data_IF_306938196775
#
_entry.id   IF_306938196775
#
_cell.length_a   1.000
_cell.length_b   1.000
_cell.length_c   1.000
_cell.angle_alpha   90.00
_cell.angle_beta   90.00
_cell.angle_gamma   90.00
#
_symmetry.space_group_name_H-M   'P 1'
#
loop_
_entity.id
_entity.type
_entity.pdbx_description
1 polymer ?
#
# COMPACT_ATOMS: atom_id res chain seq x y z
N UNK A 1 28.24 -18.46 -11.95
CA UNK A 1 27.56 -18.42 -10.14
C UNK A 1 28.53 -17.42 -9.62
N UNK A 2 27.94 -16.36 -9.45
CA UNK A 2 29.33 -15.02 -8.59
C UNK A 2 28.57 -15.69 -7.22
N UNK A 3 29.41 -16.11 -6.57
CA UNK A 3 29.85 -15.92 -4.88
C UNK A 3 28.70 -14.87 -4.25
N UNK A 4 27.77 -14.94 -3.83
CA UNK A 4 27.48 -13.71 -2.76
C UNK A 4 27.71 -13.93 -1.74
N UNK A 5 28.80 -12.40 -1.64
CA UNK A 5 28.84 -12.77 -0.36
C UNK A 5 28.48 -12.52 1.27
N UNK A 6 28.79 -12.93 2.19
CA UNK A 6 27.56 -13.23 3.09
C UNK A 6 27.24 -11.91 3.65
N UNK A 7 27.07 -10.55 3.43
CA UNK A 7 26.40 -9.81 3.35
C UNK A 7 25.09 -9.90 2.43
N UNK A 8 25.73 -10.48 1.27
CA UNK A 8 24.04 -10.30 0.41
C UNK A 8 23.13 -11.61 1.00
N UNK A 9 23.32 -12.29 1.05
CA UNK A 9 22.57 -13.17 1.88
C UNK A 9 21.46 -13.02 3.24
N UNK A 10 22.20 -12.25 3.79
CA UNK A 10 21.53 -11.55 5.02
C UNK A 10 20.54 -10.43 4.66
N UNK A 11 21.02 -9.68 3.19
CA UNK A 11 20.09 -8.51 3.32
C UNK A 11 18.90 -9.44 2.39
N UNK A 12 19.16 -10.48 1.56
CA UNK A 12 17.97 -11.12 1.19
C UNK A 12 17.25 -11.96 1.99
N UNK A 13 17.92 -12.46 3.14
CA UNK A 13 16.75 -13.01 3.91
C UNK A 13 16.22 -11.94 5.17
N UNK A 14 16.63 -11.19 5.22
CA UNK A 14 16.49 -9.60 5.56
C UNK A 14 15.24 -9.19 5.12
N UNK A 15 15.25 -9.38 4.01
CA UNK A 15 14.01 -8.20 3.01
C UNK A 15 12.75 -9.38 2.80
N UNK A 16 13.32 -10.59 2.52
CA UNK A 16 12.35 -11.79 2.94
C UNK A 16 11.57 -11.79 4.30
N UNK A 17 12.00 -11.75 5.22
CA UNK A 17 11.15 -11.69 6.71
C UNK A 17 10.27 -10.62 6.67
N UNK A 18 10.82 -9.07 6.20
CA UNK A 18 9.64 -7.77 5.80
C UNK A 18 9.03 -8.24 5.09
N UNK A 19 9.16 -8.88 4.31
CA UNK A 19 8.02 -8.97 3.03
C UNK A 19 7.34 -9.79 3.52
N UNK A 20 7.28 -10.57 4.09
CA UNK A 20 6.31 -12.00 5.26
C UNK A 20 5.67 -11.19 6.28
N UNK A 21 6.16 -10.24 6.94
CA UNK A 21 5.44 -9.70 7.79
C UNK A 21 4.60 -8.67 7.06
N UNK A 22 5.06 -7.86 6.40
CA UNK A 22 4.27 -7.08 5.73
C UNK A 22 3.00 -7.85 4.73
N UNK A 23 3.48 -8.74 3.98
CA UNK A 23 2.15 -9.35 3.91
C UNK A 23 0.89 -10.11 4.74
N UNK A 24 1.25 -10.57 5.95
CA UNK A 24 0.29 -10.65 7.50
C UNK A 24 0.02 -9.59 7.72
N UNK A 25 0.48 -8.73 7.39
CA UNK A 25 -0.18 -7.21 7.73
C UNK A 25 -1.13 -6.83 6.63
N UNK A 26 -1.04 -6.84 5.54
CA UNK A 26 -1.64 -6.68 4.67
C UNK A 26 -3.22 -7.15 4.60
N UNK A 27 -2.81 -8.66 4.65
CA UNK A 27 -4.00 -9.38 5.18
C UNK A 27 -4.95 -9.33 5.81
N UNK A 28 -4.45 -8.46 6.94
CA UNK A 28 -5.50 -8.32 7.96
C UNK A 28 -6.08 -6.88 7.85
N UNK A 29 -5.14 -6.06 7.32
CA UNK A 29 -5.93 -4.19 6.98
C UNK A 29 -6.64 -4.63 5.82
N UNK A 30 -6.65 -5.39 4.93
CA UNK A 30 -6.80 -5.19 3.32
C UNK A 30 -7.56 -6.72 3.02
N UNK A 31 -8.46 -7.03 3.70
CA UNK A 31 -9.07 -8.65 3.52
C UNK A 31 -9.77 -8.94 1.97
N UNK A 32 -10.93 -7.62 2.10
CA UNK A 32 -11.46 -7.39 0.55
C UNK A 32 -10.72 -7.08 -0.50
N UNK A 33 -9.52 -6.72 -0.69
CA UNK A 33 -8.66 -6.46 -1.79
C UNK A 33 -7.78 -8.01 -2.34
N UNK A 34 -7.93 -8.69 -1.21
CA UNK A 34 -7.93 -10.60 -1.70
C UNK A 34 -9.13 -11.43 -1.73
N UNK A 35 -10.43 -10.97 -2.02
CA UNK A 35 -11.73 -11.55 -2.07
C UNK A 35 -11.65 -12.16 -0.80
N UNK A 36 -11.18 -12.16 0.42
CA UNK A 36 -11.64 -12.46 1.43
C UNK A 36 -13.09 -11.70 2.05
N UNK A 37 -13.96 -12.40 3.21
CA UNK A 37 -14.87 -11.77 3.31
C UNK A 37 -14.64 -11.21 5.00
N UNK A 38 -13.97 -12.06 5.45
CA UNK A 38 -13.18 -11.63 7.18
C UNK A 38 -11.97 -11.48 6.86
N UNK A 39 -10.99 -10.73 8.06
CA UNK A 39 -10.09 -10.74 7.95
C UNK A 39 -9.47 -11.80 9.21
N UNK A 40 -8.11 -12.75 8.63
CA UNK A 40 -7.62 -13.84 9.42
C UNK A 40 -7.07 -13.81 10.61
N UNK A 41 -6.48 -12.34 10.56
CA UNK A 41 -6.33 -11.62 12.14
C UNK A 41 -6.50 -9.86 11.92
N UNK A 42 -7.58 -10.22 13.33
CA UNK A 42 -7.92 -8.84 14.02
C UNK A 42 -6.66 -8.13 14.52
N UNK A 43 -6.28 -7.35 13.64
CA UNK A 43 -5.40 -6.21 14.32
C UNK A 43 -5.72 -5.02 14.54
N UNK A 44 -5.88 -4.31 15.27
CA UNK A 44 -6.24 -2.70 15.46
C UNK A 44 -5.29 -1.69 14.51
N UNK A 45 -6.63 -1.09 13.75
CA UNK A 45 -5.88 -0.40 13.05
C UNK A 45 -5.14 0.83 13.18
N UNK A 46 -4.97 0.71 14.48
CA UNK A 46 -3.74 1.84 14.70
C UNK A 46 -2.34 1.21 14.41
N UNK A 47 -2.27 -0.22 13.86
CA UNK A 47 -1.21 -0.63 13.75
C UNK A 47 -0.63 -0.67 12.53
N UNK A 48 -1.78 -0.25 11.33
CA UNK A 48 -1.60 0.41 10.18
C UNK A 48 -0.14 0.86 9.93
N UNK A 49 0.06 2.31 9.92
CA UNK A 49 1.27 2.81 10.21
C UNK A 49 2.26 2.59 10.40
N UNK A 50 2.58 1.43 11.50
CA UNK A 50 3.94 0.55 11.83
C UNK A 50 4.24 -0.07 10.09
N UNK A 51 2.92 -0.67 9.45
CA UNK A 51 3.42 -1.66 8.15
C UNK A 51 3.29 -0.51 6.63
N UNK A 52 2.98 0.42 7.13
CA UNK A 52 3.32 1.82 6.01
C UNK A 52 4.62 2.12 6.29
N UNK A 53 4.85 2.62 7.32
CA UNK A 53 6.65 2.44 7.65
C UNK A 53 7.35 1.33 7.10
N UNK A 54 6.90 0.42 7.21
CA UNK A 54 7.62 -0.99 7.04
C UNK A 54 7.65 -1.46 5.69
N UNK A 55 7.16 -0.96 5.14
CA UNK A 55 6.62 -0.44 3.44
C UNK A 55 8.01 0.04 3.15
N UNK A 56 7.82 1.25 3.55
CA UNK A 56 8.76 2.68 2.74
C UNK A 56 10.41 1.70 3.67
N UNK A 57 10.26 1.29 4.29
CA UNK A 57 11.85 0.88 4.74
C UNK A 57 12.25 -0.45 4.27
N UNK A 58 11.39 -1.38 3.74
CA UNK A 58 11.15 -2.14 2.17
C UNK A 58 11.75 -1.53 0.97
N UNK A 59 11.19 -0.42 0.46
CA UNK A 59 11.14 0.23 -0.80
C UNK A 59 13.11 0.99 -0.55
N UNK A 60 12.96 1.11 0.45
CA UNK A 60 14.71 1.78 0.53
C UNK A 60 15.85 1.00 0.99
N UNK A 61 15.34 -0.19 1.56
CA UNK A 61 16.43 -1.42 1.65
C UNK A 61 16.98 -1.98 -0.31
N UNK A 62 15.70 -2.05 -0.80
CA UNK A 62 15.36 -2.90 -2.46
C UNK A 62 16.14 -1.64 -3.17
N UNK A 63 15.88 -0.16 -3.05
CA UNK A 63 16.66 1.13 -3.05
C UNK A 63 18.58 0.88 -2.96
N UNK A 64 18.63 0.71 -2.13
CA UNK A 64 20.36 0.53 -1.51
C UNK A 64 20.82 -0.86 -2.31
N UNK A 65 19.80 -1.40 -2.10
CA UNK A 65 20.45 -2.99 -3.09
C UNK A 65 20.91 -2.76 -3.85
N UNK A 66 19.67 -2.55 -5.06
CA UNK A 66 19.56 -1.83 -6.75
C UNK A 66 20.80 -1.33 -6.70
N UNK A 67 20.98 0.10 -6.29
CA UNK A 67 21.68 1.26 -6.37
C UNK A 67 23.45 0.40 -6.20
N UNK A 68 23.65 -0.41 -4.91
CA UNK A 68 24.65 -1.77 -5.14
C UNK A 68 25.31 -2.47 -6.19
N UNK A 69 23.95 -2.75 -6.62
CA UNK A 69 24.02 -3.73 -8.16
C UNK A 69 24.68 -3.43 -9.31
N UNK A 70 24.08 -1.79 -9.10
CA UNK A 70 24.26 -0.82 -10.60
C UNK A 70 25.14 -0.51 -10.39
N UNK A 71 25.76 -0.68 -9.10
CA UNK A 71 27.30 0.49 -9.27
C UNK A 71 28.40 -0.87 -9.90
N UNK A 72 28.28 -2.50 -9.35
CA UNK A 72 28.80 -3.28 -9.74
C UNK A 72 28.78 -3.65 -11.28
N UNK A 73 28.08 -2.67 -12.09
CA UNK A 73 27.87 -3.33 -13.42
C UNK A 73 27.70 -1.94 -14.58
N UNK A 74 29.03 -2.19 -15.30
CA UNK A 74 29.33 -1.10 -16.00
C UNK A 74 28.43 -0.46 -16.90
N UNK A 75 27.44 -1.91 -17.39
CA UNK A 75 26.39 -1.70 -18.57
C UNK A 75 24.94 -1.32 -17.79
N UNK A 76 24.48 -0.62 -18.32
CA UNK A 76 22.88 0.10 -17.64
C UNK A 76 21.98 -1.21 -18.96
N UNK A 77 22.09 -1.72 -19.48
CA UNK A 77 21.22 -2.50 -20.68
C UNK A 77 21.06 -4.02 -19.90
N UNK A 78 22.55 -4.29 -19.55
CA UNK A 78 22.98 -5.52 -18.82
C UNK A 78 22.30 -5.60 -17.30
N UNK A 79 22.59 -4.60 -16.45
CA UNK A 79 21.44 -4.94 -15.12
C UNK A 79 20.24 -4.39 -15.33
N UNK A 80 19.54 -3.33 -16.20
CA UNK A 80 17.70 -3.90 -16.31
C UNK A 80 17.53 -5.20 -16.91
N UNK A 81 18.18 -5.87 -17.93
CA UNK A 81 17.91 -7.16 -17.97
C UNK A 81 17.78 -8.31 -17.21
N UNK A 82 18.89 -8.21 -16.59
CA UNK A 82 19.33 -9.28 -15.29
C UNK A 82 18.53 -9.03 -13.79
N UNK A 83 17.66 -7.52 -13.60
CA UNK A 83 17.37 -7.09 -12.08
C UNK A 83 16.03 -6.74 -12.69
N UNK A 84 15.30 -6.77 -13.65
CA UNK A 84 14.57 -6.71 -13.89
C UNK A 84 12.91 -6.50 -13.23
N UNK A 85 13.00 -7.64 -12.49
CA UNK A 85 12.00 -7.72 -11.34
C UNK A 85 12.82 -7.02 -9.99
N UNK A 86 13.36 -6.86 -9.81
CA UNK A 86 13.86 -5.42 -8.61
C UNK A 86 13.36 -4.50 -9.06
N UNK A 87 13.62 -4.15 -10.08
CA UNK A 87 12.75 -2.48 -10.07
C UNK A 87 11.67 -2.84 -10.54
N UNK A 88 11.29 -3.09 -11.05
CA UNK A 88 9.64 -3.72 -11.05
C UNK A 88 9.03 -4.00 -9.94
N UNK A 89 9.62 -4.51 -8.83
CA UNK A 89 8.81 -4.39 -7.58
C UNK A 89 9.42 -2.99 -6.09
N UNK A 90 10.51 -2.64 -7.16
CA UNK A 90 10.82 -0.61 -7.16
C UNK A 90 9.63 -0.18 -7.34
N UNK A 91 9.20 0.27 -8.41
CA UNK A 91 8.50 0.56 -8.90
C UNK A 91 6.46 0.78 -8.38
N UNK A 92 6.37 -0.80 -7.76
CA UNK A 92 5.28 -1.23 -7.82
C UNK A 92 4.70 -0.67 -6.19
N UNK A 93 5.76 -0.38 -5.56
CA UNK A 93 5.66 0.04 -3.94
C UNK A 93 5.23 1.66 -3.89
N UNK A 94 5.26 2.80 -4.46
CA UNK A 94 5.26 4.11 -4.69
C UNK A 94 3.93 3.66 -5.83
N UNK A 95 3.40 3.08 -6.01
CA UNK A 95 2.41 3.14 -7.36
C UNK A 95 1.33 2.47 -6.90
N UNK A 96 1.63 1.42 -5.95
CA UNK A 96 0.07 1.07 -4.88
C UNK A 96 0.00 1.87 -4.01
N UNK A 97 0.83 2.67 -3.30
CA UNK A 97 0.41 3.51 -2.32
C UNK A 97 -0.63 4.67 -2.85
N UNK A 98 0.41 5.03 -3.88
CA UNK A 98 -0.05 6.41 -5.18
C UNK A 98 -1.63 5.75 -5.85
N UNK A 99 -2.25 4.83 -5.52
CA UNK A 99 -3.29 4.17 -5.72
C UNK A 99 -3.81 4.14 -4.53
N UNK A 100 -3.58 3.54 -3.59
CA UNK A 100 -4.39 3.35 -1.91
C UNK A 100 -4.78 4.75 -1.94
N UNK A 101 -4.13 5.99 -2.32
CA UNK A 101 -4.60 7.33 -1.89
C UNK A 101 -5.49 7.44 -2.62
N UNK A 102 -5.47 7.05 -4.09
CA UNK A 102 -6.70 7.63 -5.06
C UNK A 102 -7.84 7.46 -4.58
N UNK A 103 -7.51 6.10 -4.33
CA UNK A 103 -9.22 5.17 -4.12
C UNK A 103 -9.86 5.51 -2.90
N UNK A 104 -8.96 6.35 -1.37
CA UNK A 104 -9.51 7.04 -0.24
C UNK A 104 -10.30 8.17 -0.96
N UNK A 105 -9.66 8.85 -1.57
CA UNK A 105 -9.96 10.66 -2.37
C UNK A 105 -11.06 9.98 -2.72
N UNK A 106 -11.93 9.11 -3.61
CA UNK A 106 -12.66 8.51 -4.50
C UNK A 106 -13.64 8.47 -3.69
N UNK A 107 -13.41 7.93 -2.59
CA UNK A 107 -14.90 7.23 -1.40
C UNK A 107 -15.04 8.80 -0.77
N UNK A 108 -14.11 9.77 -0.41
CA UNK A 108 -14.21 10.49 0.74
C UNK A 108 -15.38 11.36 -0.20
N UNK A 109 -14.96 11.71 -1.66
CA UNK A 109 -15.95 12.29 -2.69
C UNK A 109 -17.38 12.09 -2.24
N UNK A 110 -17.25 10.48 -2.35
CA UNK A 110 -18.98 9.73 -2.57
C UNK A 110 -19.64 10.18 -1.30
N UNK A 111 -18.84 9.68 0.36
CA UNK A 111 -19.36 9.88 0.89
C UNK A 111 -19.85 11.35 1.27
N UNK A 112 -19.04 12.56 0.78
CA UNK A 112 -19.50 13.74 1.10
C UNK A 112 -20.55 13.77 0.11
N UNK A 113 -20.67 13.74 -1.11
CA UNK A 113 -21.73 13.73 -2.12
C UNK A 113 -22.84 13.30 -1.07
N UNK A 114 -23.02 11.76 -0.82
CA UNK A 114 -23.78 11.41 -0.26
C UNK A 114 -24.48 12.03 0.58
N UNK A 115 -23.48 12.70 1.90
CA UNK A 115 -23.73 13.48 3.08
C UNK A 115 -24.62 14.97 2.75
N UNK A 116 -24.25 15.23 1.91
CA UNK A 116 -24.69 16.61 0.99
C UNK A 116 -26.24 16.48 0.61
N UNK A 117 -26.35 15.25 0.06
CA UNK A 117 -27.80 14.81 -1.03
C UNK A 117 -28.67 14.80 0.83
N UNK A 118 -27.99 13.70 1.68
CA UNK A 118 -28.75 13.38 2.64
C UNK A 118 -29.12 14.60 3.86
N UNK A 119 -28.30 15.20 3.88
CA UNK A 119 -28.82 16.67 4.29
C UNK A 119 -29.60 17.70 3.81
N UNK A 120 -29.83 17.43 2.63
CA UNK A 120 -30.63 18.45 1.87
C UNK A 120 -32.17 17.61 1.41
N UNK A 121 -32.23 16.53 2.01
CA UNK A 121 -33.33 15.75 2.02
C UNK A 121 -33.80 15.62 3.70
N UNK A 122 -33.21 15.49 4.05
CA UNK A 122 -33.38 15.86 5.76
C UNK A 122 -33.90 17.39 6.04
N UNK A 123 -33.25 18.49 5.10
CA UNK A 123 -33.88 19.97 5.56
C UNK A 123 -35.25 19.96 4.64
N UNK A 124 -35.20 19.24 3.37
CA UNK A 124 -36.77 19.23 2.84
C UNK A 124 -37.69 18.67 3.61
N UNK A 125 -37.56 17.59 4.03
CA UNK A 125 -38.55 16.65 4.80
C UNK A 125 -38.88 17.62 6.21
N UNK A 126 -38.00 18.40 6.70
CA UNK A 126 -38.16 19.51 8.43
C UNK A 126 -39.00 20.25 7.70
N UNK A 127 -38.65 20.97 6.50
CA UNK A 127 -39.10 22.01 6.13
C UNK A 127 -41.02 21.93 5.67
N UNK A 128 -41.06 20.76 4.80
CA UNK A 128 -42.20 20.04 4.47
C UNK A 128 -43.25 19.93 5.99
N UNK A 129 -42.51 19.33 6.88
CA UNK A 129 -43.27 18.95 7.88
C UNK A 129 -43.62 19.88 8.95
N UNK A 130 -42.94 21.22 9.46
CA UNK A 130 -43.26 22.34 9.47
C UNK A 130 -44.32 23.19 8.97
N UNK A 131 -44.35 23.05 7.42
CA UNK A 131 -45.95 23.40 6.51
C UNK A 131 -46.98 22.63 7.00
N UNK A 132 -46.98 21.10 7.10
CA UNK A 132 -47.81 20.06 7.64
C UNK A 132 -48.34 20.40 8.41
N UNK A 133 -47.51 21.29 9.73
CA UNK A 133 -48.42 21.73 11.32
C UNK A 133 -48.84 23.04 11.77
N UNK A 134 -48.96 23.72 10.30
CA UNK A 134 -49.38 25.02 10.45
C UNK A 134 -51.13 24.91 9.68
#
# INVERSE_FOLDING_TARGET
MKQKTKLGLVFDFSLLVMVIVYFIGFLSFHPQSLFLKESPFHIPHEYEIYFEVLLWAIFGLLAVDLYFKYKKLDNWKLFLKKHWHDIIMLGLIPFLTAFKIAKISVSMVKTLKASKAGFKILYKAKKASKHFKS
#
